data_IF_822247121709
#
_entry.id   IF_822247121709
#
_cell.length_a   1.000
_cell.length_b   1.000
_cell.length_c   1.000
_cell.angle_alpha   90.00
_cell.angle_beta   90.00
_cell.angle_gamma   90.00
#
_symmetry.space_group_name_H-M   'P 1'
#
loop_
_entity.id
_entity.type
_entity.pdbx_description
1 polymer ?
#
# COMPACT_ATOMS: atom_id res chain seq x y z
N UNK A 1 3.44 22.79 -45.46
CA UNK A 1 3.02 21.36 -44.77
C UNK A 1 2.95 21.58 -43.49
N UNK A 2 1.29 21.48 -43.22
CA UNK A 2 1.10 21.91 -41.68
C UNK A 2 0.74 20.52 -41.09
N UNK A 3 1.53 20.21 -40.27
CA UNK A 3 1.57 18.48 -39.56
C UNK A 3 0.32 18.99 -38.60
N UNK A 4 -1.25 18.21 -38.81
CA UNK A 4 -2.29 18.30 -38.32
C UNK A 4 -1.91 18.17 -37.05
N UNK A 5 -2.50 18.92 -36.02
CA UNK A 5 -1.99 19.50 -34.21
C UNK A 5 -2.88 18.05 -33.92
N UNK A 6 -3.78 17.01 -34.89
CA UNK A 6 -4.40 15.85 -34.23
C UNK A 6 -3.24 14.91 -34.39
N UNK A 7 -2.54 14.75 -35.24
CA UNK A 7 -1.56 13.46 -35.80
C UNK A 7 -0.57 13.80 -34.24
N UNK A 8 0.00 14.65 -33.93
CA UNK A 8 1.08 15.00 -32.87
C UNK A 8 0.67 14.29 -31.28
N UNK A 9 -0.92 14.68 -31.16
CA UNK A 9 -2.11 14.40 -30.07
C UNK A 9 -2.09 12.08 -30.35
N UNK A 10 -2.36 11.83 -30.88
CA UNK A 10 -2.47 10.56 -31.26
C UNK A 10 -1.28 9.76 -31.26
N UNK A 11 -0.08 10.76 -31.30
CA UNK A 11 1.44 9.34 -31.21
C UNK A 11 2.01 9.94 -29.95
N UNK A 12 1.38 11.21 -29.36
CA UNK A 12 1.84 11.29 -28.11
C UNK A 12 0.74 10.36 -27.03
N UNK A 13 0.34 9.93 -27.15
CA UNK A 13 -0.89 9.14 -26.37
C UNK A 13 -0.79 7.71 -26.38
N UNK A 14 -0.31 7.36 -27.26
CA UNK A 14 0.56 6.13 -27.87
C UNK A 14 1.97 5.62 -27.12
N UNK A 15 2.76 6.90 -26.45
CA UNK A 15 4.03 6.80 -25.90
C UNK A 15 3.77 6.91 -24.52
N UNK A 16 2.71 6.57 -23.95
CA UNK A 16 2.09 6.71 -22.79
C UNK A 16 2.12 5.21 -22.06
N UNK A 17 2.95 4.86 -22.03
CA UNK A 17 3.57 3.73 -20.98
C UNK A 17 2.81 3.46 -19.92
N UNK A 18 2.34 2.31 -19.66
CA UNK A 18 1.49 2.55 -17.46
C UNK A 18 2.56 2.79 -16.72
N UNK A 19 2.24 3.61 -15.98
CA UNK A 19 2.78 3.98 -14.65
C UNK A 19 2.47 2.94 -13.72
N UNK A 20 3.33 1.71 -13.55
CA UNK A 20 2.79 0.88 -12.68
C UNK A 20 4.28 1.03 -11.89
N UNK A 21 4.46 1.99 -11.29
CA UNK A 21 5.21 2.06 -10.42
C UNK A 21 4.76 1.88 -9.06
N UNK A 22 3.84 1.80 -8.59
CA UNK A 22 2.97 1.64 -7.27
C UNK A 22 3.14 0.50 -6.45
N UNK A 23 4.23 0.08 -5.41
CA UNK A 23 4.17 -1.58 -5.17
C UNK A 23 3.07 -1.32 -3.99
N UNK A 24 1.94 -0.45 -3.63
CA UNK A 24 1.26 -0.60 -2.42
C UNK A 24 0.10 0.46 -2.71
N UNK A 25 -1.16 -0.39 -2.87
CA UNK A 25 -2.39 0.47 -3.08
C UNK A 25 -3.54 -0.35 -2.57
N UNK A 26 -4.68 0.56 -2.04
CA UNK A 26 -4.39 2.35 -1.51
C UNK A 26 -3.19 2.05 -1.00
N UNK A 27 -2.82 3.74 -0.94
CA UNK A 27 -1.84 4.22 0.04
C UNK A 27 -2.48 4.80 1.01
N UNK A 28 -3.73 5.75 1.45
CA UNK A 28 -4.50 5.71 2.22
C UNK A 28 -6.26 4.84 1.88
N UNK A 29 -6.40 4.76 3.61
CA UNK A 29 -7.79 4.58 3.18
C UNK A 29 -8.35 4.48 5.17
N UNK A 30 -10.00 4.79 5.07
CA UNK A 30 -10.71 5.11 6.30
C UNK A 30 -11.84 4.05 6.30
N UNK A 31 -12.14 3.44 7.26
CA UNK A 31 -13.48 2.96 7.21
C UNK A 31 -14.15 2.29 9.03
N UNK A 32 -15.32 2.01 8.98
CA UNK A 32 -16.03 2.09 10.51
C UNK A 32 -15.56 0.13 10.28
N UNK A 33 -15.73 -0.20 11.87
CA UNK A 33 -16.18 -1.78 11.74
C UNK A 33 -17.03 -1.89 13.33
N UNK A 34 -17.81 -2.53 13.05
CA UNK A 34 -18.84 -3.03 14.14
C UNK A 34 -17.74 -3.52 15.75
N UNK A 35 -16.25 -4.92 15.06
CA UNK A 35 -15.35 -5.29 16.08
C UNK A 35 -14.63 -3.96 16.44
N UNK A 36 -13.88 -4.93 17.35
CA UNK A 36 -12.68 -4.06 18.08
C UNK A 36 -11.48 -4.03 16.72
N UNK A 37 -11.45 -4.77 15.90
CA UNK A 37 -10.13 -5.43 14.85
C UNK A 37 -10.78 -4.72 13.47
N UNK A 38 -10.05 -4.02 13.31
CA UNK A 38 -10.55 -3.34 11.45
C UNK A 38 -9.48 -4.14 10.93
N UNK A 39 -9.65 -4.86 9.17
CA UNK A 39 -8.46 -5.13 7.86
C UNK A 39 -8.85 -3.81 6.70
N UNK A 40 -8.08 -4.16 6.72
CA UNK A 40 -7.99 -3.20 5.18
C UNK A 40 -7.08 -4.25 4.25
N UNK A 41 -7.64 -4.33 2.70
CA UNK A 41 -7.44 -5.16 1.90
C UNK A 41 -6.61 -3.95 0.48
N UNK A 42 -5.32 -4.59 0.93
CA UNK A 42 -4.35 -3.64 -0.23
C UNK A 42 -3.92 -4.91 -1.03
N UNK A 43 -3.52 -3.61 -2.10
CA UNK A 43 -2.49 -4.41 -3.51
C UNK A 43 -1.12 -4.42 -3.22
N UNK A 44 -0.17 -5.11 -3.20
CA UNK A 44 1.04 -5.30 -3.31
C UNK A 44 1.84 -5.56 -4.87
N UNK A 45 2.11 -4.22 -5.31
CA UNK A 45 2.95 -4.78 -6.70
C UNK A 45 4.16 -5.07 -6.96
N UNK A 46 4.99 -5.27 -7.67
CA UNK A 46 6.20 -5.46 -8.63
C UNK A 46 6.38 -4.82 -9.37
N UNK A 47 7.07 -3.24 -9.49
CA UNK A 47 7.18 -2.68 -10.21
C UNK A 47 8.27 -3.40 -11.12
N UNK A 48 9.61 -4.09 -10.82
CA UNK A 48 10.74 -4.33 -11.11
C UNK A 48 10.65 -5.25 -12.47
N UNK A 49 11.53 -5.35 -13.06
CA UNK A 49 11.76 -6.08 -14.23
C UNK A 49 11.72 -7.79 -13.82
N UNK A 50 12.71 -8.05 -12.76
CA UNK A 50 13.14 -8.90 -12.04
C UNK A 50 12.17 -9.44 -10.89
N UNK A 51 12.02 -10.74 -10.73
CA UNK A 51 11.17 -10.58 -9.64
C UNK A 51 11.58 -10.78 -7.85
N UNK A 52 10.65 -10.10 -7.20
CA UNK A 52 11.27 -9.68 -5.81
C UNK A 52 10.55 -9.80 -5.01
N UNK A 53 11.31 -10.28 -3.62
CA UNK A 53 10.71 -10.65 -2.33
C UNK A 53 10.18 -8.98 -1.99
N UNK A 54 8.80 -9.04 -1.17
CA UNK A 54 8.42 -7.04 -0.58
C UNK A 54 7.84 -7.97 0.61
N UNK A 55 8.46 -6.86 1.93
CA UNK A 55 8.38 -6.78 3.60
C UNK A 55 6.73 -5.99 3.51
N UNK A 56 6.10 -6.62 4.11
CA UNK A 56 5.05 -5.50 4.76
C UNK A 56 4.63 -5.46 5.60
N UNK A 57 5.07 -4.00 6.17
CA UNK A 57 5.53 -3.90 7.82
C UNK A 57 4.15 -2.96 8.58
N UNK A 58 3.58 -3.31 9.13
CA UNK A 58 3.09 -2.79 9.78
C UNK A 58 3.62 -1.33 11.43
N UNK A 59 3.59 -0.51 10.65
CA UNK A 59 4.30 1.04 11.97
C UNK A 59 3.55 1.95 12.26
N UNK A 60 3.91 2.50 13.16
CA UNK A 60 3.18 3.94 13.64
C UNK A 60 2.82 4.76 12.65
N UNK A 61 1.90 5.53 12.98
CA UNK A 61 1.20 6.93 11.85
C UNK A 61 2.70 7.75 11.08
N UNK A 62 4.04 7.02 11.78
CA UNK A 62 4.87 8.12 11.55
C UNK A 62 6.04 7.05 11.29
N UNK A 63 5.92 6.32 10.76
CA UNK A 63 6.53 5.04 9.90
C UNK A 63 7.80 4.85 10.87
N UNK A 64 8.17 4.76 11.91
CA UNK A 64 9.26 4.86 13.10
C UNK A 64 9.29 3.43 13.50
N UNK A 65 8.52 3.14 14.14
CA UNK A 65 8.12 1.48 14.93
C UNK A 65 7.42 0.56 14.15
N UNK A 66 7.26 -0.73 15.12
CA UNK A 66 6.50 -1.69 14.87
C UNK A 66 4.85 -1.55 15.22
N UNK A 67 3.67 -1.06 14.55
CA UNK A 67 2.06 -1.09 15.28
C UNK A 67 2.06 -2.38 16.16
N UNK A 68 2.10 -1.98 17.39
CA UNK A 68 2.02 -3.10 18.07
C UNK A 68 0.09 -3.78 17.84
N UNK A 69 -0.13 -5.01 17.72
CA UNK A 69 -1.63 -5.17 17.71
C UNK A 69 -1.70 -4.95 16.13
N UNK A 70 -0.97 -5.26 15.11
CA UNK A 70 -1.42 -4.82 14.06
C UNK A 70 -0.56 -5.85 13.16
N UNK A 71 -1.51 -7.07 12.37
CA UNK A 71 -0.87 -8.40 11.73
C UNK A 71 -1.05 -8.25 10.39
N UNK A 72 -0.76 -9.09 9.73
CA UNK A 72 -0.54 -9.21 7.92
C UNK A 72 -0.42 -10.32 7.81
N UNK A 73 -1.53 -11.00 7.24
CA UNK A 73 -1.57 -12.54 6.39
C UNK A 73 -0.17 -12.71 5.49
N UNK A 74 0.63 -11.83 4.73
CA UNK A 74 1.23 -12.39 4.16
C UNK A 74 2.72 -11.27 4.55
N UNK A 75 3.27 -11.43 5.68
CA UNK A 75 4.32 -10.28 6.00
C UNK A 75 5.19 -10.07 4.94
N UNK A 76 5.91 -10.98 4.34
CA UNK A 76 6.81 -11.45 2.99
C UNK A 76 6.55 -12.37 1.82
N UNK A 77 6.47 -11.79 0.93
CA UNK A 77 5.63 -12.13 -0.57
C UNK A 77 6.87 -11.45 -1.81
N UNK A 78 6.92 -13.08 -2.72
CA UNK A 78 7.39 -12.73 -3.83
C UNK A 78 6.68 -12.98 -4.92
N UNK A 79 7.30 -11.67 -5.72
CA UNK A 79 6.45 -11.38 -6.77
C UNK A 79 6.97 -11.47 -8.46
N UNK A 80 6.79 -11.98 -9.29
CA UNK A 80 6.69 -12.02 -10.48
C UNK A 80 7.01 -10.58 -11.31
N UNK A 81 7.70 -10.22 -12.53
CA UNK A 81 7.81 -8.87 -12.56
C UNK A 81 6.50 -8.37 -13.00
N UNK A 82 5.93 -7.14 -12.97
CA UNK A 82 4.76 -6.22 -13.32
C UNK A 82 3.64 -7.51 -12.17
N UNK A 83 3.95 -8.41 -11.05
CA UNK A 83 2.42 -8.85 -10.71
C UNK A 83 2.21 -8.39 -9.42
N UNK A 84 0.91 -8.60 -9.30
CA UNK A 84 0.49 -7.84 -7.78
C UNK A 84 -0.48 -8.93 -7.11
N UNK A 85 -0.46 -8.88 -5.37
CA UNK A 85 -0.92 -9.89 -5.03
C UNK A 85 -1.55 -8.66 -3.60
N UNK A 86 -3.23 -9.67 -3.09
CA UNK A 86 -3.87 -8.91 -2.28
C UNK A 86 -3.15 -9.31 -0.75
N UNK A 87 -2.98 -8.37 -0.08
CA UNK A 87 -2.52 -8.76 1.34
C UNK A 87 -3.81 -8.16 2.78
N UNK A 88 -3.96 -8.37 3.42
CA UNK A 88 -4.95 -7.92 4.44
C UNK A 88 -4.16 -7.61 5.58
N UNK A 89 -3.76 -6.44 6.14
CA UNK A 89 -3.63 -6.01 7.10
C UNK A 89 -5.07 -5.82 8.40
N UNK A 90 -4.97 -6.29 9.42
CA UNK A 90 -5.56 -6.12 10.53
C UNK A 90 -5.00 -5.57 11.94
N UNK A 91 -6.11 -4.55 12.36
CA UNK A 91 -5.34 -3.85 13.80
C UNK A 91 -6.34 -3.82 14.41
N UNK A 92 -5.96 -3.77 16.15
CA UNK A 92 -7.15 -3.94 16.90
C UNK A 92 -7.28 -2.38 17.21
N UNK A 93 -8.82 -1.86 17.83
CA UNK A 93 -9.14 -0.26 17.99
C UNK A 93 -8.83 -0.70 19.18
N UNK A 94 -8.02 -0.16 20.38
CA UNK A 94 -8.30 0.15 21.68
C UNK A 94 -9.43 0.25 22.03
N UNK A 95 -10.45 -0.92 23.25
CA UNK A 95 -11.43 -0.43 23.78
C UNK A 95 -11.42 1.49 24.14
N UNK A 96 -10.49 2.49 24.77
CA UNK A 96 -10.40 3.51 25.04
C UNK A 96 -10.66 4.06 24.09
N UNK A 97 -10.59 3.70 22.69
CA UNK A 97 -10.49 4.84 21.76
C UNK A 97 -11.21 4.67 20.55
N UNK A 98 -12.18 5.50 20.05
CA UNK A 98 -13.13 5.22 18.86
C UNK A 98 -12.50 5.32 17.65
N UNK A 99 -11.23 5.65 17.43
CA UNK A 99 -10.31 5.54 16.46
C UNK A 99 -8.86 4.81 16.60
N UNK A 100 -8.23 3.98 15.06
CA UNK A 100 -6.74 4.01 15.21
C UNK A 100 -6.59 4.19 14.18
N UNK A 101 -5.42 4.87 14.37
CA UNK A 101 -4.61 4.75 12.79
C UNK A 101 -3.44 4.47 12.68
N UNK A 102 -3.35 3.67 11.63
CA UNK A 102 -1.50 2.55 11.86
C UNK A 102 -1.06 3.34 10.26
N UNK A 103 0.45 2.74 10.35
CA UNK A 103 0.75 2.81 8.90
C UNK A 103 1.40 1.52 8.60
N UNK A 104 1.37 1.24 6.76
CA UNK A 104 1.95 0.35 6.47
C UNK A 104 2.66 0.29 5.63
N UNK A 105 4.80 -0.14 4.95
CA UNK A 105 4.96 -0.23 4.79
C UNK A 105 5.32 -1.59 3.59
N UNK A 106 6.07 -1.32 2.40
CA UNK A 106 6.27 -2.34 2.06
C UNK A 106 7.40 -1.65 1.11
N UNK A 107 8.40 -2.69 1.50
CA UNK A 107 9.91 -2.43 1.07
C UNK A 107 10.31 -3.66 0.30
N UNK A 108 11.37 -3.56 -0.56
CA UNK A 108 11.79 -4.95 -1.23
C UNK A 108 12.47 -5.29 0.35
N UNK A 109 12.85 -6.72 0.31
CA UNK A 109 13.83 -7.09 0.76
C UNK A 109 15.25 -7.21 0.63
N UNK A 110 15.47 -7.53 -0.41
CA UNK A 110 17.35 -7.59 -0.88
C UNK A 110 17.37 -6.20 -1.84
N UNK A 111 17.32 -5.57 -2.00
CA UNK A 111 17.38 -4.08 -2.75
C UNK A 111 18.64 -3.74 -2.48
N UNK A 112 19.68 -4.14 -2.87
CA UNK A 112 21.26 -3.51 -2.41
C UNK A 112 21.48 -2.41 -3.69
N UNK A 113 20.79 -0.97 -2.95
CA UNK A 113 21.10 0.53 -4.16
C UNK A 113 20.74 1.37 -2.67
N UNK A 114 21.83 2.73 -3.12
CA UNK A 114 21.62 3.59 -1.94
C UNK A 114 20.50 4.34 -1.39
N UNK A 115 19.20 4.18 -2.47
CA UNK A 115 17.94 4.48 -2.03
C UNK A 115 17.04 3.33 -1.55
N UNK A 116 16.54 2.94 -0.42
CA UNK A 116 15.72 2.15 -0.47
C UNK A 116 14.13 2.48 -0.11
N UNK A 117 13.97 1.91 -1.54
CA UNK A 117 12.51 2.09 -1.78
C UNK A 117 11.31 1.59 -1.10
N UNK A 118 10.92 2.61 0.15
CA UNK A 118 10.15 1.65 1.08
C UNK A 118 8.85 2.51 0.73
N UNK A 119 7.50 2.40 0.27
CA UNK A 119 5.90 2.89 0.03
C UNK A 119 5.65 3.07 1.16
N UNK A 120 4.74 4.06 2.09
CA UNK A 120 4.36 3.72 2.76
C UNK A 120 3.00 4.12 2.85
N UNK A 121 1.93 3.95 3.62
CA UNK A 121 0.35 4.25 3.62
C UNK A 121 -0.10 4.18 4.98
N UNK A 122 -1.57 4.78 5.17
CA UNK A 122 -1.91 5.31 6.44
C UNK A 122 -3.00 4.68 6.49
N UNK A 123 -4.34 3.85 7.42
CA UNK A 123 -5.21 3.13 7.49
C UNK A 123 -5.89 3.76 8.48
N UNK A 124 -7.07 4.22 8.54
CA UNK A 124 -7.59 4.92 9.73
C UNK A 124 -8.98 4.21 10.06
N UNK A 125 -8.87 2.62 11.47
CA UNK A 125 -10.46 2.60 11.37
C UNK A 125 -10.97 2.61 12.79
N UNK A 126 -12.66 3.49 12.66
CA UNK A 126 -13.38 3.65 13.25
C UNK A 126 -14.49 2.04 14.15
N UNK A 127 -14.59 2.47 15.25
CA UNK A 127 -15.35 1.71 16.07
C UNK A 127 -17.11 2.16 15.94
N UNK A 128 -17.73 1.50 15.30
CA UNK A 128 -19.30 1.91 15.38
C UNK A 128 -19.81 1.17 16.83
N UNK A 129 -20.75 2.69 17.73
CA UNK A 129 -20.77 2.04 18.40
C UNK A 129 -19.96 3.05 20.06
N UNK A 130 -19.27 3.24 19.72
CA UNK A 130 -18.20 3.75 21.12
C UNK A 130 -18.90 5.11 21.13
N UNK A 131 -19.69 5.15 21.31
CA UNK A 131 -20.83 6.30 21.75
C UNK A 131 -22.13 5.79 21.92
N UNK A 132 -22.57 5.29 23.27
CA UNK A 132 -23.80 5.76 24.18
C UNK A 132 -23.30 6.06 25.32
#
# INVERSE_FOLDING_TARGET
>A
MQLTPILAAALAAALAGPAAAQSLSPMHAAGATPSDVKGFRLTIGNPYPGPMTFLVLPMDPKFRVAAPAAEVNFPAITLAPGSSRQVIVTFRIEPSRKERTIGVCVQPRDLDSTVLPRVCGTYTGSRLGAGR
#
